data_IF_726121458622
#
_entry.id   IF_726121458622
#
_cell.length_a   1.000
_cell.length_b   1.000
_cell.length_c   1.000
_cell.angle_alpha   90.00
_cell.angle_beta   90.00
_cell.angle_gamma   90.00
#
_symmetry.space_group_name_H-M   'P 1'
#
loop_
_entity.id
_entity.type
_entity.pdbx_description
1 polymer ?
#
# COMPACT_ATOMS: atom_id res chain seq x y z
N UNK A 1 -10.91 -21.20 0.30
CA UNK A 1 -9.56 -21.74 -0.82
C UNK A 1 -9.20 -23.23 -0.85
N UNK A 2 -8.80 -23.81 0.41
CA UNK A 2 -8.69 -25.31 0.34
C UNK A 2 -9.58 -26.31 -0.47
N UNK A 3 -9.19 -26.57 -1.40
CA UNK A 3 -10.02 -27.10 -2.84
C UNK A 3 -10.81 -26.06 -3.76
N UNK A 4 -10.22 -24.69 -3.71
CA UNK A 4 -10.35 -24.40 -5.21
C UNK A 4 -8.99 -23.55 -5.70
N UNK A 5 -9.49 -23.90 -7.22
CA UNK A 5 -7.84 -22.59 -7.85
C UNK A 5 -7.42 -21.79 -7.17
N UNK A 6 -6.08 -21.35 -7.29
CA UNK A 6 -5.49 -20.31 -7.12
C UNK A 6 -6.13 -19.23 -7.85
N UNK A 7 -6.28 -17.76 -7.62
CA UNK A 7 -6.20 -17.10 -8.89
C UNK A 7 -5.18 -16.61 -9.66
N UNK A 8 -5.65 -16.47 -10.94
CA UNK A 8 -4.37 -16.43 -11.44
C UNK A 8 -3.37 -15.64 -11.26
N UNK A 9 -3.65 -14.60 -11.08
CA UNK A 9 -2.63 -13.23 -11.12
C UNK A 9 -1.75 -13.76 -9.43
N UNK A 10 -2.58 -14.74 -8.58
CA UNK A 10 -1.65 -15.23 -7.76
C UNK A 10 -0.22 -15.88 -7.84
N UNK A 11 -0.85 -17.06 -8.61
CA UNK A 11 0.06 -17.83 -9.44
C UNK A 11 1.20 -17.34 -9.97
N UNK A 12 1.04 -16.34 -11.15
CA UNK A 12 2.15 -15.59 -12.03
C UNK A 12 3.43 -14.75 -10.51
N UNK A 13 2.29 -14.78 -9.42
CA UNK A 13 2.87 -14.17 -8.51
C UNK A 13 3.95 -14.75 -8.19
N UNK A 14 3.18 -15.90 -7.55
CA UNK A 14 4.22 -17.26 -7.06
C UNK A 14 5.41 -18.04 -7.88
N UNK A 15 5.16 -17.87 -8.75
CA UNK A 15 6.53 -18.28 -9.74
C UNK A 15 7.66 -17.56 -10.24
N UNK A 16 7.20 -16.00 -9.70
CA UNK A 16 8.30 -14.88 -10.11
C UNK A 16 8.71 -14.12 -8.65
N UNK A 17 7.59 -14.73 -7.49
CA UNK A 17 7.96 -13.44 -6.57
C UNK A 17 7.68 -14.40 -5.18
N UNK A 18 7.16 -15.73 -5.05
CA UNK A 18 6.52 -16.85 -4.39
C UNK A 18 7.93 -17.28 -3.37
N UNK A 19 9.22 -16.93 -3.44
CA UNK A 19 10.12 -17.09 -2.13
C UNK A 19 10.92 -15.78 -1.90
N UNK A 20 10.44 -14.43 -2.64
CA UNK A 20 10.91 -13.59 -2.22
C UNK A 20 10.65 -12.54 -3.29
N UNK A 21 10.03 -10.98 -2.09
CA UNK A 21 9.41 -9.91 -2.77
C UNK A 21 10.51 -8.88 -3.27
N UNK A 22 11.82 -9.68 -3.74
CA UNK A 22 12.63 -8.64 -4.66
C UNK A 22 13.03 -7.73 -3.72
N UNK A 23 12.64 -7.76 -2.12
CA UNK A 23 13.00 -6.62 -1.22
C UNK A 23 11.53 -5.65 -1.76
N UNK A 24 10.48 -5.95 -1.86
CA UNK A 24 9.02 -4.71 -1.78
C UNK A 24 8.74 -4.63 -0.25
N UNK A 25 9.35 -5.17 0.78
CA UNK A 25 9.09 -5.37 1.70
C UNK A 25 7.00 -5.14 1.57
N UNK A 26 6.67 -6.04 1.21
CA UNK A 26 5.13 -6.80 1.06
C UNK A 26 4.17 -6.87 2.32
N UNK A 27 5.16 -7.44 3.10
CA UNK A 27 4.18 -7.70 4.07
C UNK A 27 4.90 -6.91 5.26
N UNK A 28 3.79 -6.21 6.40
CA UNK A 28 4.14 -5.48 7.21
C UNK A 28 5.06 -6.26 8.16
N UNK A 29 6.40 -6.48 8.30
CA UNK A 29 7.14 -6.61 9.74
C UNK A 29 6.64 -8.43 9.51
N UNK A 30 6.55 -9.04 8.37
CA UNK A 30 6.33 -10.85 8.36
C UNK A 30 7.06 -10.88 6.62
N UNK A 31 6.38 -12.10 6.41
CA UNK A 31 6.81 -12.73 5.18
C UNK A 31 5.83 -12.77 4.11
N UNK A 32 6.44 -12.77 3.19
CA UNK A 32 5.31 -13.54 1.61
C UNK A 32 6.03 -14.62 1.32
N UNK A 33 7.08 -15.05 1.46
CA UNK A 33 7.52 -16.68 1.06
C UNK A 33 6.24 -17.20 1.37
N UNK A 34 6.19 -18.58 0.01
CA UNK A 34 5.16 -19.32 0.18
C UNK A 34 5.26 -20.47 1.35
N UNK A 35 6.32 -20.37 1.19
CA UNK A 35 6.81 -21.88 2.58
C UNK A 35 5.79 -21.09 4.38
N UNK A 36 6.18 -20.05 4.44
CA UNK A 36 5.73 -19.22 5.60
C UNK A 36 4.25 -18.82 5.45
N UNK A 37 3.72 -19.06 4.03
CA UNK A 37 2.31 -18.73 4.44
C UNK A 37 1.85 -20.45 4.81
N UNK A 38 1.99 -21.20 3.88
CA UNK A 38 1.64 -22.47 3.78
C UNK A 38 2.16 -23.03 5.35
N UNK A 39 2.87 -22.68 6.30
CA UNK A 39 2.73 -22.88 7.72
C UNK A 39 1.88 -22.45 8.93
N UNK A 40 1.75 -20.98 7.99
CA UNK A 40 1.03 -20.27 8.72
C UNK A 40 -0.43 -20.88 8.33
N UNK A 41 -0.97 -21.69 7.46
CA UNK A 41 -2.15 -22.17 7.13
C UNK A 41 -1.83 -23.57 8.14
N UNK A 42 -0.91 -24.45 8.03
CA UNK A 42 -1.14 -25.78 9.10
C UNK A 42 -1.19 -24.97 10.33
N UNK A 43 -0.59 -23.90 11.11
CA UNK A 43 -1.07 -23.43 12.36
C UNK A 43 -1.83 -23.36 12.92
N UNK A 44 -3.16 -22.08 12.13
CA UNK A 44 -3.85 -22.15 11.97
C UNK A 44 -5.03 -23.48 12.13
N UNK A 45 -4.51 -24.55 11.15
CA UNK A 45 -5.40 -25.95 11.65
C UNK A 45 -4.64 -26.72 12.49
N UNK A 46 -3.70 -26.17 13.14
CA UNK A 46 -3.58 -27.13 14.47
C UNK A 46 -3.94 -26.58 15.88
N UNK A 47 -4.25 -25.41 15.93
CA UNK A 47 -4.12 -23.79 17.08
C UNK A 47 -5.90 -24.41 16.98
N UNK A 48 -6.72 -24.39 16.21
CA UNK A 48 -8.32 -24.27 16.75
C UNK A 48 -8.51 -23.07 16.43
N UNK A 49 -7.40 -21.98 15.77
CA UNK A 49 -7.87 -20.53 15.41
C UNK A 49 -8.55 -20.56 14.09
N UNK A 50 -9.88 -19.47 14.14
CA UNK A 50 -10.68 -18.97 13.14
C UNK A 50 -9.96 -19.18 11.86
N UNK A 51 -10.60 -19.91 10.27
CA UNK A 51 -9.69 -19.94 9.32
C UNK A 51 -10.08 -18.19 8.86
N UNK A 52 -9.02 -18.20 7.80
CA UNK A 52 -9.40 -17.03 6.75
C UNK A 52 -10.87 -17.29 6.47
N UNK A 53 -11.20 -15.92 6.12
CA UNK A 53 -12.79 -15.73 5.95
C UNK A 53 -12.85 -16.82 3.97
N UNK A 54 -13.78 -16.79 4.06
CA UNK A 54 -13.86 -18.62 3.15
C UNK A 54 -13.56 -17.97 1.45
N UNK A 55 -13.82 -16.32 0.97
CA UNK A 55 -13.33 -15.84 -0.04
C UNK A 55 -12.13 -15.39 -0.20
N UNK A 56 -11.21 -15.15 1.02
CA UNK A 56 -10.23 -14.93 0.83
C UNK A 56 -8.60 -15.92 1.07
N UNK A 57 -7.69 -15.71 0.76
CA UNK A 57 -6.43 -16.27 0.80
C UNK A 57 -5.27 -15.19 1.20
N UNK A 58 -4.90 -15.72 2.51
CA UNK A 58 -3.41 -14.94 2.95
C UNK A 58 -2.50 -15.08 2.17
N UNK A 59 -1.59 -14.18 1.21
CA UNK A 59 -0.78 -14.30 0.73
C UNK A 59 0.84 -13.58 1.12
N UNK A 60 0.42 -12.61 2.24
CA UNK A 60 1.62 -12.12 2.92
C UNK A 60 1.04 -12.40 4.24
N UNK A 61 1.91 -12.84 5.51
CA UNK A 61 2.24 -12.91 6.62
C UNK A 61 2.29 -11.99 7.44
N UNK A 62 2.22 -11.48 8.67
CA UNK A 62 2.60 -9.97 9.08
C UNK A 62 2.67 -10.13 10.61
N UNK A 63 3.19 -9.22 11.57
CA UNK A 63 3.11 -9.09 12.56
C UNK A 63 1.59 -9.27 13.10
N UNK A 64 1.32 -10.03 14.17
CA UNK A 64 -0.29 -10.23 15.19
C UNK A 64 -0.52 -8.69 15.12
N UNK A 65 -0.12 -6.94 15.45
CA UNK A 65 -0.76 -6.50 15.52
C UNK A 65 -0.80 -5.90 14.30
N UNK A 66 -0.01 -5.48 13.09
CA UNK A 66 0.32 -5.21 11.99
C UNK A 66 -1.05 -5.51 10.89
N UNK A 67 -1.29 -6.94 10.94
CA UNK A 67 -2.45 -7.61 10.52
C UNK A 67 -1.65 -8.49 9.48
N UNK A 68 -2.64 -9.70 8.70
CA UNK A 68 -2.53 -10.42 7.91
C UNK A 68 -2.82 -9.09 6.45
N UNK A 69 -2.10 -9.87 5.05
CA UNK A 69 -2.66 -9.66 3.79
C UNK A 69 -3.05 -10.33 3.36
N UNK A 70 -4.57 -10.06 2.35
CA UNK A 70 -5.35 -10.94 1.84
C UNK A 70 -5.47 -11.04 0.53
N UNK A 71 -5.89 -11.89 -0.12
CA UNK A 71 -6.54 -11.57 -1.57
C UNK A 71 -8.12 -12.10 -1.72
N UNK A 72 -8.79 -11.72 -1.66
CA UNK A 72 -10.49 -11.51 -1.45
C UNK A 72 -10.99 -12.04 -3.62
N UNK A 73 -11.33 -13.10 -3.41
CA UNK A 73 -12.04 -12.74 -4.61
C UNK A 73 -13.10 -11.80 -4.61
N UNK A 74 -13.38 -11.52 -5.84
CA UNK A 74 -14.62 -10.24 -6.20
C UNK A 74 -15.48 -11.46 -7.74
N UNK A 75 -16.69 -11.01 -7.50
CA UNK A 75 -17.40 -11.55 -8.64
C UNK A 75 -17.10 -10.72 -9.87
N UNK A 76 -16.64 -11.72 -10.91
CA UNK A 76 -16.69 -10.84 -12.21
C UNK A 76 -15.61 -9.98 -12.34
N UNK A 77 -14.54 -9.94 -11.73
CA UNK A 77 -13.17 -9.22 -11.47
C UNK A 77 -12.07 -10.12 -10.84
N UNK A 78 -10.73 -9.12 -10.92
CA UNK A 78 -9.21 -9.77 -10.44
C UNK A 78 -9.63 -9.44 -8.79
N UNK A 79 -8.57 -10.38 -8.08
CA UNK A 79 -9.23 -10.49 -6.76
C UNK A 79 -8.13 -8.70 -6.43
N UNK A 80 -9.30 -8.35 -5.16
CA UNK A 80 -9.11 -7.10 -4.64
C UNK A 80 -7.68 -7.27 -3.14
N UNK A 81 -6.81 -6.46 -2.85
CA UNK A 81 -6.25 -6.61 -1.63
C UNK A 81 -6.62 -6.37 -0.75
N UNK A 82 -7.12 -6.77 0.45
CA UNK A 82 -7.56 -6.62 2.26
C UNK A 82 -6.45 -6.70 2.93
N UNK A 83 -6.27 -5.67 4.08
CA UNK A 83 -5.62 -6.01 5.42
C UNK A 83 -6.97 -6.76 6.57
N UNK A 84 -6.53 -7.10 7.05
CA UNK A 84 -6.70 -8.09 8.20
C UNK A 84 -6.19 -8.54 9.60
N UNK A 85 -7.24 -8.43 10.73
CA UNK A 85 -6.46 -8.41 11.83
C UNK A 85 -7.34 -9.23 12.52
N UNK A 86 -6.45 -10.25 13.55
CA UNK A 86 -6.80 -11.09 14.36
C UNK A 86 -7.58 -12.24 13.19
N UNK A 87 -6.94 -12.38 11.90
CA UNK A 87 -7.90 -13.43 11.05
C UNK A 87 -9.11 -12.85 10.65
N UNK A 88 -9.58 -11.26 10.80
CA UNK A 88 -10.97 -11.03 10.04
C UNK A 88 -10.83 -9.73 8.71
N UNK A 89 -11.11 -9.79 8.07
CA UNK A 89 -10.78 -8.91 6.92
C UNK A 89 -11.30 -7.44 8.14
N UNK A 90 -10.01 -6.56 7.69
CA UNK A 90 -10.74 -5.10 8.02
C UNK A 90 -10.60 -4.16 7.50
N UNK A 91 -10.25 -4.13 5.78
CA UNK A 91 -10.61 -3.04 5.35
C UNK A 91 -9.60 -3.25 4.30
N UNK A 92 -10.01 -2.66 2.63
CA UNK A 92 -9.29 -2.55 1.47
C UNK A 92 -7.73 -2.17 1.75
N UNK A 93 -7.01 -2.75 0.88
CA UNK A 93 -5.65 -1.95 0.81
C UNK A 93 -5.48 -1.83 -0.52
N UNK A 94 -5.65 -2.25 -1.53
CA UNK A 94 -5.61 -2.26 -2.67
C UNK A 94 -6.25 -2.94 -3.51
N UNK A 95 -7.37 -2.20 -5.10
CA UNK A 95 -7.48 -2.95 -5.89
C UNK A 95 -7.24 -4.20 -6.10
N UNK A 96 -5.97 -4.02 -6.55
CA UNK A 96 -5.16 -5.63 -7.23
C UNK A 96 -3.94 -5.46 -6.60
N UNK A 97 -3.48 -7.10 -6.41
CA UNK A 97 -2.04 -7.37 -6.35
C UNK A 97 -1.47 -6.62 -7.26
N UNK A 98 -1.74 -6.61 -8.62
CA UNK A 98 -0.33 -5.47 -9.30
C UNK A 98 -0.51 -3.87 -8.88
N UNK A 99 -1.79 -3.37 -8.38
CA UNK A 99 -1.19 -2.37 -7.47
C UNK A 99 -0.59 -2.06 -6.46
N UNK A 100 -0.58 -3.21 -5.80
CA UNK A 100 0.55 -3.19 -4.60
C UNK A 100 1.78 -3.22 -5.15
N UNK A 101 2.13 -4.21 -6.12
CA UNK A 101 3.50 -4.44 -6.77
C UNK A 101 4.23 -3.44 -7.05
N UNK A 102 3.56 -2.49 -7.80
CA UNK A 102 4.15 -1.40 -8.54
C UNK A 102 3.90 -0.13 -7.92
N UNK A 103 2.76 0.22 -6.91
CA UNK A 103 2.63 0.96 -5.82
C UNK A 103 3.92 1.10 -5.05
N UNK A 104 4.44 -0.12 -4.21
CA UNK A 104 5.89 -0.84 -3.13
C UNK A 104 7.27 -0.52 -4.08
N UNK A 105 7.24 -1.25 -5.14
CA UNK A 105 8.17 -0.56 -6.13
C UNK A 105 8.33 1.13 -6.85
N UNK A 106 7.29 1.52 -7.25
CA UNK A 106 7.79 2.73 -7.07
C UNK A 106 7.87 3.68 -5.65
N UNK A 107 7.54 3.43 -4.51
CA UNK A 107 7.55 3.86 -3.03
C UNK A 107 9.12 3.43 -2.52
N UNK A 108 9.46 2.59 -3.74
CA UNK A 108 10.95 1.92 -2.89
C UNK A 108 12.04 2.61 -3.62
N UNK A 109 11.78 2.70 -5.07
CA UNK A 109 12.80 2.97 -6.15
C UNK A 109 12.63 4.66 -6.54
N UNK A 110 11.45 5.04 -7.01
CA UNK A 110 11.09 6.61 -7.26
C UNK A 110 11.07 7.87 -5.87
N UNK A 111 10.31 7.37 -5.28
CA UNK A 111 10.16 7.95 -4.05
C UNK A 111 11.08 8.32 -2.85
N UNK A 112 11.81 6.56 -2.99
CA UNK A 112 13.56 6.37 -2.23
C UNK A 112 14.41 7.39 -2.59
N UNK A 113 14.15 7.59 -4.12
CA UNK A 113 15.75 8.53 -4.79
C UNK A 113 15.53 9.97 -4.36
N UNK A 114 14.49 10.10 -3.98
CA UNK A 114 14.35 11.83 -3.85
C UNK A 114 15.36 12.05 -2.47
N UNK A 115 16.07 13.57 -2.71
CA UNK A 115 16.36 13.82 -1.59
C UNK A 115 16.05 14.94 -0.30
N UNK A 116 14.86 15.55 -0.93
CA UNK A 116 13.63 15.84 0.08
C UNK A 116 12.82 15.32 0.28
N UNK A 117 12.15 14.92 1.01
CA UNK A 117 10.85 14.34 1.33
C UNK A 117 9.79 14.95 2.75
N UNK A 118 8.98 15.59 2.42
CA UNK A 118 7.73 16.30 3.09
C UNK A 118 6.85 15.24 3.59
N UNK A 119 6.47 14.97 4.99
CA UNK A 119 5.01 14.08 5.17
C UNK A 119 4.18 15.17 6.12
N UNK A 120 2.77 14.77 5.31
CA UNK A 120 1.94 15.39 5.90
C UNK A 120 0.67 14.68 6.02
N UNK A 121 -0.48 15.32 6.64
CA UNK A 121 -1.38 14.77 7.77
C UNK A 121 -2.67 15.16 8.28
N UNK A 122 -3.63 14.43 7.75
CA UNK A 122 -5.03 14.49 7.85
C UNK A 122 -5.45 14.52 9.19
N UNK A 123 -5.28 14.92 10.49
CA UNK A 123 -6.23 15.08 11.58
C UNK A 123 -7.67 14.63 11.36
N UNK A 124 -8.32 15.15 10.18
CA UNK A 124 -9.66 14.55 10.21
C UNK A 124 -10.17 13.45 9.89
N UNK A 125 -9.06 12.68 9.05
CA UNK A 125 -9.43 11.14 8.77
C UNK A 125 -9.87 11.06 7.43
N UNK A 126 -9.76 12.39 6.57
CA UNK A 126 -10.28 12.06 5.44
C UNK A 126 -10.17 10.81 4.79
N UNK A 127 -10.85 10.74 3.20
CA UNK A 127 -10.11 10.36 2.09
C UNK A 127 -9.70 11.17 1.86
N UNK A 128 -8.10 11.60 1.13
CA UNK A 128 -7.52 11.96 0.50
C UNK A 128 -7.46 12.08 -0.82
N UNK A 129 -7.55 10.52 -0.95
CA UNK A 129 -7.10 10.20 -2.56
C UNK A 129 -7.35 11.15 -3.81
N UNK A 130 -8.95 11.29 -3.50
CA UNK A 130 -9.53 12.17 -4.69
C UNK A 130 -9.03 13.34 -4.93
N UNK A 131 -8.87 14.02 -3.35
CA UNK A 131 -8.15 15.32 -3.55
C UNK A 131 -6.64 15.27 -4.05
N UNK A 132 -5.88 14.43 -3.68
CA UNK A 132 -4.59 14.33 -4.02
C UNK A 132 -4.44 14.21 -5.36
N UNK A 133 -5.29 13.72 -5.70
CA UNK A 133 -5.17 13.50 -7.24
C UNK A 133 -6.01 14.93 -7.78
N UNK A 134 -6.75 15.21 -8.09
CA UNK A 134 -7.47 16.57 -7.91
C UNK A 134 -5.84 17.50 -8.48
N UNK A 135 -5.24 17.60 -7.02
CA UNK A 135 -4.22 18.63 -6.58
C UNK A 135 -3.46 18.13 -7.80
N UNK A 136 -2.67 16.95 -7.96
CA UNK A 136 -1.69 16.53 -8.89
C UNK A 136 -1.76 16.52 -10.40
N UNK A 137 -2.98 16.03 -10.53
CA UNK A 137 -3.64 16.93 -11.72
C UNK A 137 -3.34 18.70 -12.60
N UNK A 138 -3.92 19.43 -11.69
CA UNK A 138 -3.63 20.65 -11.77
C UNK A 138 -2.21 21.36 -11.50
N UNK A 139 -1.21 20.43 -10.98
CA UNK A 139 0.03 20.38 -10.93
C UNK A 139 0.72 19.89 -11.87
N UNK A 140 -0.23 19.48 -12.83
CA UNK A 140 0.91 18.72 -13.88
C UNK A 140 1.61 17.30 -13.39
N UNK A 141 1.18 16.75 -12.60
CA UNK A 141 1.89 15.72 -12.55
C UNK A 141 0.94 14.57 -13.33
N UNK A 142 2.07 13.03 -13.87
CA UNK A 142 1.16 12.09 -14.34
C UNK A 142 1.07 11.30 -13.24
N UNK A 143 -0.48 11.10 -12.79
CA UNK A 143 -1.27 9.67 -12.02
C UNK A 143 -0.77 8.44 -12.57
N UNK A 144 -0.08 7.62 -11.78
CA UNK A 144 0.43 6.27 -12.35
C UNK A 144 -0.50 5.54 -12.73
N UNK A 145 -0.62 4.88 -13.60
CA UNK A 145 -1.61 3.31 -14.37
C UNK A 145 -2.07 2.97 -12.74
N UNK A 146 -1.25 2.39 -12.05
CA UNK A 146 -1.58 1.58 -10.68
C UNK A 146 -2.23 2.16 -9.39
N UNK A 147 -2.24 3.39 -9.66
CA UNK A 147 -3.10 4.28 -8.48
C UNK A 147 -4.55 3.58 -8.56
N UNK A 148 -5.31 3.58 -7.77
CA UNK A 148 -6.59 3.28 -6.98
C UNK A 148 -6.83 3.89 -6.42
N UNK A 149 -8.41 4.26 -6.05
CA UNK A 149 -9.33 4.61 -4.62
C UNK A 149 -8.71 4.32 -2.88
N UNK A 150 -7.59 3.67 -2.84
CA UNK A 150 -6.71 3.20 -1.87
C UNK A 150 -5.79 4.12 -1.88
N UNK A 151 -5.09 4.54 -3.02
CA UNK A 151 -3.31 5.06 -3.00
C UNK A 151 -3.28 5.83 -4.49
N UNK A 152 -3.04 7.13 -4.21
CA UNK A 152 -2.60 7.83 -5.55
C UNK A 152 -0.70 7.79 -5.26
N UNK A 153 -0.37 7.47 -6.60
CA UNK A 153 1.06 7.40 -6.67
C UNK A 153 1.03 8.75 -8.39
N UNK A 154 1.98 9.79 -8.10
CA UNK A 154 2.13 10.55 -9.27
C UNK A 154 3.17 11.02 -9.53
N UNK A 155 4.19 11.61 -10.60
CA UNK A 155 5.00 11.77 -10.92
C UNK A 155 4.99 13.00 -11.62
N UNK A 156 5.83 13.97 -11.32
CA UNK A 156 6.28 15.28 -12.31
C UNK A 156 7.76 15.62 -12.06
N UNK A 157 8.61 15.28 -13.40
CA UNK A 157 9.55 15.11 -13.58
C UNK A 157 10.38 14.49 -12.46
N UNK A 158 11.40 15.19 -11.66
CA UNK A 158 12.17 14.64 -10.35
C UNK A 158 11.24 14.70 -8.78
N UNK A 159 9.43 14.74 -9.26
CA UNK A 159 9.18 15.17 -8.07
C UNK A 159 8.12 14.09 -7.82
N UNK A 160 7.80 13.30 -6.75
CA UNK A 160 7.17 12.40 -7.05
C UNK A 160 5.89 13.13 -5.56
N UNK A 161 5.02 12.82 -6.08
CA UNK A 161 3.32 12.69 -4.81
C UNK A 161 2.57 11.43 -4.79
N UNK A 162 2.72 11.21 -3.26
CA UNK A 162 2.05 10.01 -3.06
C UNK A 162 0.90 10.40 -2.11
N UNK A 163 -0.09 9.47 -2.07
CA UNK A 163 -0.88 9.81 -0.83
C UNK A 163 -1.66 8.44 -0.84
N UNK A 164 -2.19 8.04 0.25
CA UNK A 164 -2.43 6.51 0.97
C UNK A 164 -3.29 6.58 1.79
N UNK A 165 -4.37 6.12 1.58
CA UNK A 165 -5.62 6.03 2.83
C UNK A 165 -4.94 5.15 3.77
N UNK A 166 -5.18 6.13 4.98
CA UNK A 166 -4.59 4.89 6.24
C UNK A 166 -5.88 5.16 7.24
N UNK A 167 -6.48 3.83 7.91
CA UNK A 167 -7.40 3.97 8.42
C UNK A 167 -7.43 3.70 9.83
N UNK A 168 -6.30 3.43 10.36
CA UNK A 168 -6.33 3.79 12.03
C UNK A 168 -5.58 4.57 12.60
N UNK A 169 -5.22 5.36 11.70
CA UNK A 169 -4.25 6.69 12.37
C UNK A 169 -4.78 8.26 11.52
N UNK A 170 -4.22 8.31 10.47
CA UNK A 170 -4.75 9.63 9.79
C UNK A 170 -4.49 9.41 8.38
N UNK A 171 -5.40 9.91 7.26
CA UNK A 171 -4.62 9.64 6.16
C UNK A 171 -3.25 10.84 5.52
N UNK A 172 -2.11 10.27 5.11
CA UNK A 172 -1.34 10.25 4.66
C UNK A 172 -0.97 11.23 2.88
N UNK A 173 0.09 11.97 3.14
CA UNK A 173 0.61 12.73 2.03
C UNK A 173 1.58 12.88 2.21
N UNK A 174 3.07 12.64 1.01
CA UNK A 174 4.46 12.31 1.20
C UNK A 174 4.39 13.33 -0.31
N UNK A 175 5.33 14.33 -0.06
CA UNK A 175 5.36 14.75 -1.51
C UNK A 175 7.50 14.63 -0.99
N UNK A 176 8.10 14.21 -2.42
CA UNK A 176 9.58 13.80 -2.09
C UNK A 176 10.02 14.62 -3.64
N UNK A 177 10.97 15.27 -3.23
CA UNK A 177 11.35 16.14 -4.79
C UNK A 177 13.56 16.11 -4.15
N UNK A 178 14.29 16.07 -5.44
CA UNK A 178 15.54 16.69 -5.31
C UNK A 178 15.85 18.35 -4.80
N UNK A 179 14.78 18.90 -5.12
CA UNK A 179 14.43 20.56 -4.75
C UNK A 179 13.75 20.38 -3.39
N UNK A 180 14.15 21.20 -2.34
CA UNK A 180 13.43 21.34 -1.45
C UNK A 180 12.73 22.41 -1.50
N UNK A 181 12.55 23.63 -2.19
CA UNK A 181 11.87 24.17 -2.71
C UNK A 181 10.24 24.03 -3.42
N UNK A 182 10.12 23.04 -3.75
CA UNK A 182 9.31 22.28 -4.74
C UNK A 182 8.08 21.59 -3.50
N UNK A 183 9.06 21.03 -2.21
CA UNK A 183 8.60 20.19 -1.48
C UNK A 183 7.66 21.30 -0.81
N UNK A 184 8.31 21.72 -0.11
CA UNK A 184 7.78 23.33 0.66
C UNK A 184 6.42 24.04 -0.30
N UNK A 185 6.57 24.51 -1.29
CA UNK A 185 5.66 25.19 -2.74
C UNK A 185 4.30 23.81 -2.68
N UNK A 186 4.54 22.78 -2.68
CA UNK A 186 3.35 21.84 -2.90
C UNK A 186 2.88 21.81 -1.42
N UNK A 187 3.77 21.69 -0.62
CA UNK A 187 3.27 21.54 0.42
C UNK A 187 2.25 22.60 1.16
N UNK A 188 2.49 23.48 0.79
CA UNK A 188 2.04 25.03 1.28
C UNK A 188 0.56 24.86 0.62
N UNK A 189 0.74 24.58 -0.44
CA UNK A 189 -1.19 23.84 -1.00
C UNK A 189 -1.63 23.03 -0.63
N UNK A 190 -1.25 21.62 -0.02
CA UNK A 190 -2.08 20.82 0.56
C UNK A 190 -1.92 21.51 2.35
N UNK A 191 -1.54 22.53 3.29
CA UNK A 191 -1.66 23.02 3.96
C UNK A 191 -2.70 24.13 3.96
N UNK A 192 -2.36 25.02 2.99
CA UNK A 192 -3.67 26.13 2.75
C UNK A 192 -4.86 26.17 2.31
N UNK A 193 -5.22 24.87 1.06
CA UNK A 193 -6.01 24.99 0.92
C UNK A 193 -7.08 23.69 1.48
N UNK A 194 -6.25 23.02 1.56
CA UNK A 194 -7.27 21.47 2.25
C UNK A 194 -6.68 21.17 4.00
N UNK A 195 -5.95 21.89 4.78
CA UNK A 195 -6.07 22.11 6.39
C UNK A 195 -4.85 20.69 6.24
N UNK A 196 -4.13 20.11 5.74
CA UNK A 196 -3.37 18.82 6.70
C UNK A 196 -2.11 19.79 7.04
N UNK A 197 -1.58 18.77 8.33
CA UNK A 197 -0.18 19.69 8.52
C UNK A 197 0.63 18.67 8.38
N UNK A 198 1.83 19.79 8.10
CA UNK A 198 3.37 19.41 8.09
C UNK A 198 3.85 18.61 8.82
N UNK A 199 4.30 17.54 9.36
CA UNK A 199 4.54 16.96 10.63
C UNK A 199 6.01 16.50 10.91
N UNK A 200 7.08 16.16 9.63
CA UNK A 200 8.31 16.25 9.70
C UNK A 200 8.88 16.38 8.26
N UNK A 201 10.13 16.32 7.71
CA UNK A 201 11.03 16.11 6.97
C UNK A 201 10.95 13.99 7.18
N UNK A 202 11.10 13.41 6.51
CA UNK A 202 11.25 11.86 6.31
C UNK A 202 13.30 12.52 6.07
N UNK A 203 13.84 11.93 6.81
CA UNK A 203 15.13 11.52 7.09
C UNK A 203 15.39 9.88 6.66
N UNK A 204 16.25 9.90 5.38
CA UNK A 204 16.75 9.03 4.81
C UNK A 204 17.60 8.40 6.41
N UNK A 205 17.54 6.77 6.45
CA UNK A 205 18.92 6.43 7.19
C UNK A 205 19.66 6.28 6.01
N UNK A 206 21.13 6.65 6.22
CA UNK A 206 22.18 6.42 5.74
C UNK A 206 22.39 5.53 5.85
#
# INVERSE_FOLDING_TARGET
>A
MANRPLPQCYVEFLEHMGHSDGGLDLAYDGSCDINAVVDYYRDLAMKEVLPPPPNCLVFATGDPVIGQIFLEEVDGGPPRVMIGIDGQIDRPYRESLENVLYSRAFIKYEFAASRFVGFYLDKKKRNLVPMAKEIAESQGFEVQRFSDSEALCAKREKTVFICERSYATFGTMKIASERREEVERLGSIVINQHGLEFQRWWKRAK
#
